data_IF_457413532759
#
_entry.id   IF_457413532759
#
_cell.length_a   1.000
_cell.length_b   1.000
_cell.length_c   1.000
_cell.angle_alpha   90.00
_cell.angle_beta   90.00
_cell.angle_gamma   90.00
#
_symmetry.space_group_name_H-M   'P 1'
#
loop_
_entity.id
_entity.type
_entity.pdbx_description
1 polymer ?
#
# COMPACT_ATOMS: atom_id res chain seq x y z
N UNK A 1 20.95 -14.47 -8.83
CA UNK A 1 19.78 -14.27 -8.55
C UNK A 1 18.17 -15.01 -9.34
N UNK A 2 17.37 -15.70 -8.67
CA UNK A 2 15.98 -16.17 -8.91
C UNK A 2 15.12 -15.25 -9.91
N UNK A 3 14.73 -15.50 -10.81
CA UNK A 3 13.54 -13.99 -11.28
C UNK A 3 13.21 -13.91 -10.26
N UNK A 4 12.10 -14.90 -9.49
CA UNK A 4 11.42 -14.70 -8.72
C UNK A 4 11.69 -13.41 -7.86
N UNK A 5 12.88 -13.61 -7.33
CA UNK A 5 13.52 -12.56 -6.12
C UNK A 5 13.58 -11.32 -6.65
N UNK A 6 13.98 -11.03 -7.93
CA UNK A 6 14.25 -9.20 -8.80
C UNK A 6 12.71 -9.26 -8.73
N UNK A 7 11.47 -9.77 -9.61
CA UNK A 7 10.11 -9.63 -9.54
C UNK A 7 9.28 -9.20 -8.04
N UNK A 8 9.82 -9.80 -7.04
CA UNK A 8 9.98 -9.64 -5.12
C UNK A 8 10.00 -7.88 -5.32
N UNK A 9 11.31 -7.91 -5.33
CA UNK A 9 11.84 -6.56 -5.41
C UNK A 9 11.38 -5.57 -5.90
N UNK A 10 10.94 -5.48 -7.22
CA UNK A 10 10.10 -4.79 -8.18
C UNK A 10 9.15 -4.42 -7.83
N UNK A 11 8.19 -5.30 -7.15
CA UNK A 11 6.66 -5.03 -7.20
C UNK A 11 6.37 -4.48 -5.63
N UNK A 12 7.41 -5.25 -4.92
CA UNK A 12 7.40 -4.23 -3.02
C UNK A 12 7.84 -2.65 -3.43
N UNK A 13 8.86 -2.21 -4.15
CA UNK A 13 9.09 -1.16 -4.63
C UNK A 13 8.10 -0.15 -5.38
N UNK A 14 7.49 -0.42 -6.27
CA UNK A 14 6.62 -0.48 -7.21
C UNK A 14 5.04 -0.07 -6.34
N UNK A 15 5.12 -0.98 -5.33
CA UNK A 15 3.61 -0.75 -4.32
C UNK A 15 4.05 0.36 -3.30
N UNK A 16 5.34 0.55 -3.05
CA UNK A 16 5.74 1.65 -1.82
C UNK A 16 5.52 2.94 -2.56
N UNK A 17 6.38 3.16 -3.66
CA UNK A 17 6.27 4.22 -4.45
C UNK A 17 4.80 4.31 -4.63
N UNK A 18 4.03 3.94 -5.32
CA UNK A 18 2.62 4.29 -5.82
C UNK A 18 1.72 4.15 -4.26
N UNK A 19 2.28 4.00 -3.68
CA UNK A 19 1.71 4.27 -2.08
C UNK A 19 1.48 5.87 -1.50
N UNK A 20 3.26 5.87 -1.96
CA UNK A 20 3.34 7.37 -1.49
C UNK A 20 3.35 8.55 -2.12
N UNK A 21 3.21 8.10 -3.87
CA UNK A 21 2.45 8.75 -4.84
C UNK A 21 0.80 9.10 -3.88
N UNK A 22 0.00 8.09 -3.94
CA UNK A 22 -1.00 8.42 -3.76
C UNK A 22 -1.18 9.24 -2.42
N UNK A 23 -0.57 9.41 -1.48
CA UNK A 23 -0.41 10.23 -0.36
C UNK A 23 -0.24 11.28 -0.20
N UNK A 24 0.72 11.99 -1.19
CA UNK A 24 1.23 13.10 -1.72
C UNK A 24 0.57 13.36 -2.90
N UNK A 25 -0.31 13.16 -3.38
CA UNK A 25 -1.26 13.50 -4.67
C UNK A 25 -2.73 13.60 -4.09
N UNK A 26 -3.62 12.78 -4.06
CA UNK A 26 -4.73 12.49 -3.67
C UNK A 26 -5.02 12.93 -1.69
N UNK A 27 -4.07 12.62 -1.02
CA UNK A 27 -4.38 12.88 0.01
C UNK A 27 -4.08 14.30 0.29
N UNK A 28 -2.69 14.49 -0.07
CA UNK A 28 -2.80 15.92 -0.11
C UNK A 28 -3.79 16.80 -0.38
N UNK A 29 -4.84 16.71 -1.81
CA UNK A 29 -5.77 17.46 -2.06
C UNK A 29 -7.02 17.16 -1.32
N UNK A 30 -7.60 16.14 -0.27
CA UNK A 30 -8.08 15.50 0.00
C UNK A 30 -8.06 16.60 1.68
N UNK A 31 -7.15 16.45 2.21
CA UNK A 31 -6.91 16.78 3.14
C UNK A 31 -6.46 18.33 3.18
N UNK A 32 -6.09 18.96 2.20
CA UNK A 32 -5.54 20.41 2.14
C UNK A 32 -3.72 19.71 3.02
N UNK A 33 -3.14 20.67 2.09
CA UNK A 33 -1.65 20.60 2.96
C UNK A 33 -1.25 22.05 3.58
N UNK A 34 -2.35 23.00 4.18
CA UNK A 34 -2.33 24.19 4.87
C UNK A 34 -2.32 25.17 3.71
N UNK A 35 -1.73 26.31 3.72
CA UNK A 35 -1.79 27.18 3.05
C UNK A 35 -0.89 26.64 1.15
N UNK A 36 -0.60 25.51 0.89
CA UNK A 36 -0.06 24.91 -0.20
C UNK A 36 -0.96 24.48 -1.17
N UNK A 37 -2.24 24.07 -0.13
CA UNK A 37 -3.04 23.08 -1.10
C UNK A 37 -4.38 23.01 -0.19
N UNK A 38 -5.72 24.29 -0.81
CA UNK A 38 -6.99 23.72 -0.02
C UNK A 38 -7.24 22.34 0.57
N UNK A 39 -7.76 22.33 0.96
CA UNK A 39 -8.44 21.13 1.61
C UNK A 39 -10.26 21.00 0.62
N UNK A 40 -10.05 20.08 0.54
CA UNK A 40 -11.30 19.37 -0.18
C UNK A 40 -12.69 19.59 0.79
N UNK A 41 -13.80 20.84 -0.03
CA UNK A 41 -15.08 20.35 0.76
C UNK A 41 -15.61 18.87 1.05
N UNK A 42 -16.71 18.66 2.21
CA UNK A 42 -16.93 17.94 2.54
C UNK A 42 -17.89 17.26 1.12
N UNK A 43 -19.47 18.07 0.50
CA UNK A 43 -19.43 17.98 -0.63
C UNK A 43 -18.94 17.60 -1.90
N UNK A 44 -17.57 17.94 -2.17
CA UNK A 44 -16.91 17.59 -3.05
C UNK A 44 -16.28 16.05 -2.85
N UNK A 45 -16.00 16.06 -1.49
CA UNK A 45 -15.30 14.40 -0.90
C UNK A 45 -16.05 13.37 -1.45
N UNK A 46 -17.51 13.78 -1.42
CA UNK A 46 -18.70 12.71 -1.04
C UNK A 46 -18.69 12.39 -2.69
N UNK A 47 -18.47 13.58 -3.48
CA UNK A 47 -18.56 13.25 -4.64
C UNK A 47 -17.51 12.63 -5.89
N UNK A 48 -16.66 13.18 -5.31
CA UNK A 48 -15.11 12.85 -6.31
C UNK A 48 -13.93 11.69 -5.73
N UNK A 49 -14.28 11.50 -4.31
CA UNK A 49 -13.62 10.27 -3.59
C UNK A 49 -13.79 8.93 -4.30
N UNK A 50 -15.14 8.80 -4.43
CA UNK A 50 -15.03 7.34 -5.16
C UNK A 50 -14.90 7.21 -6.90
N UNK A 51 -14.63 8.32 -7.41
CA UNK A 51 -14.34 8.53 -8.74
C UNK A 51 -12.36 8.14 -8.38
N UNK A 52 -11.61 9.37 -7.96
CA UNK A 52 -10.53 8.92 -7.78
C UNK A 52 -10.05 7.86 -7.54
N UNK A 53 -10.82 7.03 -6.50
CA UNK A 53 -10.32 5.60 -6.00
C UNK A 53 -10.63 4.72 -7.60
N UNK A 54 -11.03 4.78 -8.66
CA UNK A 54 -11.07 3.93 -9.59
C UNK A 54 -10.35 3.84 -9.94
N UNK A 55 -9.35 5.59 -10.28
CA UNK A 55 -8.25 5.59 -11.26
C UNK A 55 -6.97 5.10 -10.44
N UNK A 56 -6.99 4.60 -8.81
CA UNK A 56 -5.74 4.43 -8.11
C UNK A 56 -6.07 2.88 -7.75
N UNK A 57 -7.42 2.05 -8.05
CA UNK A 57 -7.24 0.86 -8.37
C UNK A 57 -6.58 -0.25 -9.26
N UNK A 58 -6.93 0.41 -10.65
CA UNK A 58 -6.53 0.27 -12.07
C UNK A 58 -4.94 0.21 -11.49
N UNK A 59 -4.31 1.01 -11.29
CA UNK A 59 -2.82 1.18 -10.87
C UNK A 59 -2.47 0.03 -10.66
N UNK A 60 -3.18 0.04 -8.66
CA UNK A 60 -2.65 -0.62 -7.33
C UNK A 60 -2.92 -1.51 -7.95
N UNK A 61 -4.35 -2.00 -8.01
CA UNK A 61 -4.38 -3.57 -7.82
C UNK A 61 -3.55 -4.67 -8.33
N UNK A 62 -2.84 -4.73 -9.54
CA UNK A 62 -2.11 -5.35 -9.96
C UNK A 62 -0.60 -5.76 -9.64
N UNK A 63 -0.20 -4.30 -9.18
CA UNK A 63 0.90 -4.37 -8.34
C UNK A 63 0.79 -4.74 -7.11
N UNK A 64 -0.13 -4.73 -6.19
CA UNK A 64 -0.75 -5.86 -5.14
C UNK A 64 -0.59 -6.85 -5.44
N UNK A 65 -0.82 -7.57 -6.31
CA UNK A 65 -1.48 -9.18 -6.43
C UNK A 65 0.20 -9.82 -7.11
N UNK A 66 0.31 -9.17 -8.09
CA UNK A 66 1.92 -9.76 -8.61
C UNK A 66 2.94 -9.51 -7.27
N UNK A 67 3.07 -8.56 -6.15
CA UNK A 67 4.22 -8.33 -5.25
C UNK A 67 3.35 -9.48 -4.03
N UNK A 68 2.41 -9.56 -3.77
CA UNK A 68 1.72 -10.98 -3.16
C UNK A 68 2.17 -12.28 -3.77
N UNK A 69 2.08 -12.45 -4.84
CA UNK A 69 2.32 -13.84 -5.20
C UNK A 69 3.82 -13.74 -5.24
N UNK A 70 4.68 -12.46 -5.53
CA UNK A 70 5.94 -13.03 -5.48
C UNK A 70 7.01 -13.20 -3.95
N UNK A 71 6.44 -12.32 -2.82
CA UNK A 71 6.48 -12.71 -2.30
C UNK A 71 6.13 -13.60 -1.38
N UNK A 72 5.21 -14.33 -1.25
CA UNK A 72 4.98 -15.58 -1.25
C UNK A 72 5.78 -16.71 -1.48
N UNK A 73 5.96 -16.42 -2.94
CA UNK A 73 7.01 -17.13 -3.68
C UNK A 73 8.79 -17.50 -3.48
N UNK A 74 9.18 -16.28 -3.16
CA UNK A 74 10.29 -16.18 -2.63
C UNK A 74 10.55 -16.22 -1.04
N UNK A 75 9.38 -16.30 0.00
CA UNK A 75 9.68 -16.23 1.27
C UNK A 75 9.63 -18.21 1.42
N UNK A 76 8.80 -18.85 0.35
CA UNK A 76 8.58 -20.28 0.42
C UNK A 76 9.35 -21.18 -0.12
N UNK A 77 10.50 -20.48 -1.00
CA UNK A 77 11.11 -20.99 -2.03
C UNK A 77 12.50 -20.81 -1.40
N UNK A 78 13.14 -20.10 -0.88
CA UNK A 78 14.00 -20.01 0.42
C UNK A 78 13.91 -20.94 1.04
N UNK A 79 15.70 -21.60 1.11
CA UNK A 79 16.26 -22.62 2.38
C UNK A 79 15.47 -22.29 3.60
N UNK A 80 14.81 -23.66 4.07
CA UNK A 80 14.72 -23.30 5.47
C UNK A 80 15.53 -23.28 6.75
N UNK A 81 14.93 -22.69 7.53
CA UNK A 81 16.21 -22.25 8.26
C UNK A 81 17.63 -20.99 8.42
N UNK A 82 17.27 -20.93 7.05
CA UNK A 82 17.99 -19.35 6.39
C UNK A 82 17.65 -17.81 6.98
N UNK A 83 18.74 -16.74 7.17
CA UNK A 83 18.52 -15.74 7.56
C UNK A 83 17.84 -15.48 6.21
N UNK A 84 18.16 -15.46 4.71
CA UNK A 84 17.41 -14.76 3.63
C UNK A 84 15.77 -15.19 3.74
N UNK A 85 15.47 -16.62 4.39
CA UNK A 85 13.92 -17.20 4.52
C UNK A 85 13.52 -15.99 5.53
N UNK A 86 14.19 -15.48 6.65
CA UNK A 86 13.41 -14.82 7.49
C UNK A 86 13.16 -13.31 7.59
N UNK A 87 14.04 -12.49 6.49
CA UNK A 87 13.76 -11.53 5.49
C UNK A 87 12.39 -12.03 4.57
N UNK A 88 12.42 -12.78 3.98
CA UNK A 88 11.20 -12.90 2.78
C UNK A 88 9.92 -13.73 3.84
N UNK A 89 10.15 -13.74 4.98
CA UNK A 89 8.80 -14.11 5.42
C UNK A 89 8.65 -12.76 6.12
N UNK A 90 9.09 -12.13 7.05
CA UNK A 90 9.02 -10.41 7.65
C UNK A 90 8.38 -9.62 6.41
N UNK A 91 9.04 -9.62 5.44
CA UNK A 91 8.74 -8.73 4.07
C UNK A 91 7.29 -8.90 4.01
N UNK A 92 7.01 -10.75 3.66
CA UNK A 92 5.51 -11.16 3.25
C UNK A 92 4.33 -11.18 4.48
N UNK A 93 5.10 -10.72 6.00
CA UNK A 93 4.10 -10.98 7.03
C UNK A 93 3.44 -9.38 7.00
N UNK A 94 4.55 -8.14 6.92
CA UNK A 94 4.44 -6.97 6.60
C UNK A 94 3.61 -6.33 5.58
N UNK A 95 3.29 -7.23 4.46
CA UNK A 95 2.53 -7.29 3.49
C UNK A 95 0.84 -7.40 3.80
N UNK A 96 1.19 -8.74 4.77
CA UNK A 96 -0.24 -9.22 5.19
C UNK A 96 -1.06 -8.27 6.24
N UNK A 97 -0.02 -8.00 6.89
CA UNK A 97 -0.45 -6.59 7.68
C UNK A 97 -1.44 -5.23 7.12
N UNK A 98 -0.62 -4.87 6.02
CA UNK A 98 -1.06 -4.13 5.08
C UNK A 98 -2.23 -4.48 4.50
N UNK A 99 -2.46 -5.58 4.01
CA UNK A 99 -3.32 -6.34 3.72
C UNK A 99 -5.11 -6.23 4.21
N UNK A 100 -4.24 -6.53 5.60
CA UNK A 100 -5.27 -6.37 6.58
C UNK A 100 -6.34 -5.12 6.64
N UNK A 101 -5.53 -3.97 6.66
CA UNK A 101 -5.82 -2.89 6.97
C UNK A 101 -6.36 -2.23 5.88
N UNK A 102 -6.06 -2.43 4.73
CA UNK A 102 -6.72 -2.57 3.49
C UNK A 102 -8.61 -3.41 3.39
N UNK A 103 -8.43 -4.46 3.49
CA UNK A 103 -9.58 -5.20 3.76
C UNK A 103 -10.55 -4.84 5.06
N UNK A 104 -9.91 -4.46 6.17
CA UNK A 104 -10.39 -4.27 7.27
C UNK A 104 -11.33 -2.68 6.97
N UNK A 105 -10.71 -1.78 6.72
CA UNK A 105 -10.77 -0.24 6.82
C UNK A 105 -11.00 0.01 5.37
N UNK A 106 -10.02 0.30 4.76
CA UNK A 106 -9.94 0.78 3.39
C UNK A 106 -10.89 0.90 2.33
N UNK A 107 -10.96 -0.50 2.26
CA UNK A 107 -11.84 -1.25 1.00
C UNK A 107 -13.42 -1.08 1.61
N UNK A 108 -13.96 -0.95 3.11
CA UNK A 108 -15.17 -0.88 3.55
C UNK A 108 -15.80 0.51 3.14
N UNK A 109 -14.33 1.52 3.56
CA UNK A 109 -14.68 2.99 3.61
C UNK A 109 -15.40 3.21 2.09
N UNK A 110 -14.61 3.24 0.63
CA UNK A 110 -14.78 2.64 -0.26
C UNK A 110 -16.16 2.41 -1.23
N UNK A 111 -16.10 1.32 -0.80
CA UNK A 111 -18.08 0.33 -0.85
C UNK A 111 -19.18 1.42 -0.05
N UNK A 112 -18.82 1.51 1.00
CA UNK A 112 -19.81 2.88 1.87
C UNK A 112 -20.03 4.22 1.07
N UNK A 113 -18.32 4.95 0.30
CA UNK A 113 -19.07 6.03 -0.29
C UNK A 113 -19.34 5.87 -1.82
N UNK A 114 -19.61 4.60 -2.20
CA UNK A 114 -20.03 4.01 -3.57
C UNK A 114 -21.65 3.95 -3.34
N UNK A 115 -21.81 3.38 -2.43
CA UNK A 115 -23.40 3.06 -1.55
C UNK A 115 -24.13 5.04 -1.06
N UNK A 116 -23.43 5.97 -1.33
CA UNK A 116 -23.53 7.59 -1.01
C UNK A 116 -24.02 7.08 0.46
N UNK A 117 -23.12 6.52 1.59
CA UNK A 117 -23.36 5.96 2.63
C UNK A 117 -22.92 7.70 3.88
N UNK A 118 -22.42 8.25 3.84
CA UNK A 118 -21.56 9.48 3.92
C UNK A 118 -22.52 10.64 4.08
N UNK A 119 -22.57 11.29 4.47
CA UNK A 119 -22.54 12.90 4.59
C UNK A 119 -21.90 13.80 4.26
N UNK A 120 -21.78 14.90 4.40
CA UNK A 120 -20.74 15.55 3.60
C UNK A 120 -19.35 15.40 5.32
N UNK A 121 -20.12 16.00 6.43
CA UNK A 121 -19.40 15.93 7.69
C UNK A 121 -18.96 14.89 8.15
N UNK A 122 -19.88 13.51 7.86
CA UNK A 122 -18.98 12.23 7.87
C UNK A 122 -18.06 12.00 7.42
N UNK A 123 -17.74 12.44 6.22
CA UNK A 123 -17.11 12.14 4.49
C UNK A 123 -16.19 12.79 5.21
N UNK A 124 -15.61 13.88 5.42
CA UNK A 124 -14.35 14.74 6.31
C UNK A 124 -13.34 13.46 7.17
N UNK A 125 -14.16 13.79 8.76
CA UNK A 125 -14.07 12.59 9.20
C UNK A 125 -13.12 11.20 9.14
N UNK A 126 -13.91 10.60 8.31
CA UNK A 126 -13.89 9.32 7.81
C UNK A 126 -12.52 9.64 6.83
N UNK A 127 -12.07 10.56 6.18
CA UNK A 127 -10.85 10.58 4.84
C UNK A 127 -9.73 10.94 5.76
N UNK A 128 -9.95 11.60 7.12
CA UNK A 128 -9.11 12.05 7.69
C UNK A 128 -8.25 10.47 8.27
N UNK A 129 -9.14 9.73 8.53
CA UNK A 129 -9.08 8.14 9.33
C UNK A 129 -7.83 7.75 8.36
N UNK A 130 -9.08 7.19 7.15
CA UNK A 130 -8.39 6.65 5.84
C UNK A 130 -7.10 7.05 5.63
N UNK A 131 -6.98 8.68 5.14
CA UNK A 131 -5.31 8.48 5.39
C UNK A 131 -4.14 8.48 6.67
N UNK A 132 -4.71 8.45 7.16
CA UNK A 132 -3.98 8.35 8.32
C UNK A 132 -3.39 6.60 8.50
N UNK A 133 -4.30 6.20 8.35
CA UNK A 133 -4.05 4.62 7.84
C UNK A 133 -3.27 4.40 7.04
N UNK A 134 -3.86 4.69 5.49
CA UNK A 134 -2.59 4.75 4.27
C UNK A 134 -1.78 5.00 4.23
N UNK A 135 -1.15 6.39 5.28
CA UNK A 135 0.34 6.61 5.49
C UNK A 135 1.12 5.55 6.71
N UNK A 136 0.54 4.34 7.46
CA UNK A 136 0.41 3.49 8.22
C UNK A 136 1.16 1.76 7.29
N UNK A 137 0.43 2.01 6.47
CA UNK A 137 0.47 1.51 4.86
C UNK A 137 1.62 1.45 4.35
N UNK A 138 1.55 2.95 3.70
CA UNK A 138 2.93 3.20 3.01
C UNK A 138 4.03 2.99 3.80
N UNK A 139 4.19 3.11 5.00
CA UNK A 139 5.65 2.94 5.57
C UNK A 139 5.28 0.93 6.37
N UNK A 140 4.45 0.70 6.20
CA UNK A 140 4.60 -1.03 6.00
C UNK A 140 5.46 -1.54 5.02
N UNK A 141 4.77 -0.79 3.73
CA UNK A 141 4.99 -1.27 2.54
C UNK A 141 6.57 -0.76 2.40
N UNK A 142 7.19 0.26 2.95
CA UNK A 142 8.64 0.44 2.45
C UNK A 142 9.34 -0.08 3.40
N UNK A 143 8.87 -1.06 4.77
CA UNK A 143 10.11 -1.71 5.45
C UNK A 143 9.90 -3.12 4.56
N UNK A 144 8.75 -3.75 4.44
CA UNK A 144 8.70 -4.45 3.20
C UNK A 144 9.46 -4.92 2.20
N UNK A 145 9.62 -3.46 1.50
CA UNK A 145 11.22 -3.35 0.07
C UNK A 145 12.13 -3.49 0.68
N UNK A 146 12.30 -2.63 2.00
CA UNK A 146 14.09 -2.09 2.61
C UNK A 146 13.94 -3.86 2.87
N UNK A 147 13.51 -4.70 3.46
CA UNK A 147 13.08 -6.42 3.83
C UNK A 147 13.84 -6.97 2.42
N UNK A 148 13.18 -7.05 1.21
CA UNK A 148 13.46 -7.67 0.21
C UNK A 148 14.57 -6.98 -0.54
N UNK A 149 15.01 -5.99 -0.73
CA UNK A 149 16.78 -5.54 -0.82
C UNK A 149 17.55 -6.29 -0.17
N UNK A 150 17.15 -6.23 1.24
CA UNK A 150 18.11 -6.91 2.46
C UNK A 150 18.53 -8.73 1.97
N UNK A 151 17.47 -8.95 1.81
CA UNK A 151 17.18 -10.87 1.34
C UNK A 151 18.12 -10.72 0.41
N UNK A 152 17.71 -9.81 -1.14
CA UNK A 152 18.49 -10.18 -2.17
C UNK A 152 20.36 -9.78 -1.77
N UNK A 153 20.31 -8.84 -1.22
CA UNK A 153 22.01 -8.25 -0.96
C UNK A 153 22.53 -9.41 -0.14
N UNK A 154 21.99 -10.18 0.55
CA UNK A 154 22.49 -11.27 1.54
C UNK A 154 22.83 -12.45 0.52
N UNK A 155 21.87 -12.52 -0.45
CA UNK A 155 22.00 -14.15 -1.50
C UNK A 155 23.70 -13.68 -2.03
N UNK A 156 23.24 -12.36 -2.66
CA UNK A 156 24.56 -12.04 -3.30
C UNK A 156 25.94 -12.39 -2.81
N UNK A 157 25.79 -11.68 -1.55
CA UNK A 157 27.33 -11.52 -0.66
C UNK A 157 27.98 -13.42 -0.50
N UNK A 158 27.29 -14.41 -0.64
CA UNK A 158 27.40 -15.48 -0.55
C UNK A 158 27.65 -16.27 -1.60
N UNK A 159 27.74 -15.87 -2.87
CA UNK A 159 27.46 -16.45 -4.10
C UNK A 159 29.16 -16.11 -4.35
#
# INVERSE_FOLDING_TARGET
MKRSNFTAVIATGLFAGGGTMVGLSFGAVFLGLGNLVPTMPGEQLVELFPKYWIAIACTIIPVALTKTASLAIASFTAPKGSAVRRLWLWAFGLWLVNCAITVGYHVQVVIASFMGKYSPEEMVSTIQLWIALHWIRVALALASFVLAILAVTRLSSKS
#
